data_IF_032506409169
#
_entry.id   IF_032506409169
#
_cell.length_a   1.000
_cell.length_b   1.000
_cell.length_c   1.000
_cell.angle_alpha   90.00
_cell.angle_beta   90.00
_cell.angle_gamma   90.00
#
_symmetry.space_group_name_H-M   'P 1'
#
loop_
_entity.id
_entity.type
_entity.pdbx_description
1 polymer ?
#
# COMPACT_ATOMS: atom_id res chain seq x y z
N UNK A 1 60.34 21.58 -38.28
CA UNK A 1 60.57 20.21 -38.01
C UNK A 1 60.47 19.91 -36.46
N UNK A 2 59.84 18.77 -36.01
CA UNK A 2 60.06 18.31 -35.02
C UNK A 2 60.12 18.86 -33.45
N UNK A 3 59.52 18.34 -32.26
CA UNK A 3 58.95 17.27 -31.58
C UNK A 3 58.51 17.44 -30.22
N UNK A 4 57.59 17.36 -29.77
CA UNK A 4 56.83 16.73 -28.58
C UNK A 4 58.05 16.57 -27.25
N UNK A 5 57.89 16.99 -26.26
CA UNK A 5 57.56 15.75 -25.19
C UNK A 5 57.58 16.42 -23.86
N UNK A 6 56.44 15.19 -23.09
CA UNK A 6 55.90 15.64 -21.39
C UNK A 6 57.47 14.81 -20.56
N UNK A 7 57.33 15.20 -19.41
CA UNK A 7 56.26 14.09 -18.57
C UNK A 7 55.88 14.60 -17.37
N UNK A 8 55.35 13.67 -16.17
CA UNK A 8 54.53 13.61 -15.14
C UNK A 8 54.82 14.04 -13.65
N UNK A 9 54.60 14.43 -12.92
CA UNK A 9 53.72 13.78 -11.73
C UNK A 9 54.49 14.38 -10.41
N UNK A 10 54.37 14.26 -9.52
CA UNK A 10 54.06 14.13 -7.65
C UNK A 10 53.16 14.27 -6.95
N UNK A 11 53.18 13.14 -6.06
CA UNK A 11 52.43 12.84 -5.36
C UNK A 11 53.00 13.96 -3.72
N UNK A 12 52.23 14.23 -3.20
CA UNK A 12 51.98 14.46 -1.53
C UNK A 12 50.97 13.65 -0.21
N UNK A 13 51.44 13.06 0.12
CA UNK A 13 50.72 12.65 1.62
C UNK A 13 51.14 13.75 2.60
N UNK A 14 50.30 14.15 3.25
CA UNK A 14 50.54 14.67 4.74
C UNK A 14 49.69 14.28 5.71
N UNK A 15 50.20 13.79 6.53
CA UNK A 15 49.34 12.57 7.58
C UNK A 15 50.26 13.79 9.32
N UNK A 16 49.26 14.10 9.79
CA UNK A 16 49.21 14.82 11.00
C UNK A 16 48.38 14.19 12.28
N UNK A 17 48.94 13.39 13.36
CA UNK A 17 48.18 12.96 14.73
C UNK A 17 48.49 14.28 15.36
N UNK A 18 47.59 14.08 16.90
CA UNK A 18 47.48 14.51 18.30
C UNK A 18 46.22 15.62 18.24
N UNK A 19 45.25 15.49 19.21
CA UNK A 19 46.03 14.53 20.64
C UNK A 19 44.55 14.56 21.36
N UNK A 20 44.96 13.43 22.61
CA UNK A 20 43.80 13.19 23.40
C UNK A 20 44.16 13.63 24.91
N UNK A 21 43.22 14.38 25.43
CA UNK A 21 43.26 15.27 26.60
C UNK A 21 41.63 14.79 26.99
N UNK A 22 41.57 14.33 28.39
CA UNK A 22 40.28 13.85 29.20
C UNK A 22 39.96 14.79 29.94
N UNK A 23 39.01 15.30 30.57
CA UNK A 23 38.51 16.15 31.91
C UNK A 23 37.22 15.19 31.89
N UNK A 24 37.44 14.76 32.99
CA UNK A 24 36.52 14.02 34.01
C UNK A 24 35.60 15.45 34.59
N UNK A 25 34.48 14.98 35.33
CA UNK A 25 33.15 15.89 36.51
C UNK A 25 32.11 15.17 36.52
N UNK A 26 32.56 14.98 37.57
CA UNK A 26 31.11 14.13 38.33
C UNK A 26 29.81 15.06 39.18
N UNK A 27 28.77 14.10 39.00
CA UNK A 27 27.81 14.76 39.07
C UNK A 27 26.68 16.27 39.51
N UNK A 28 25.44 16.15 38.64
CA UNK A 28 24.07 16.05 39.36
C UNK A 28 23.08 16.02 38.72
N UNK A 29 22.36 15.19 39.38
CA UNK A 29 21.28 15.03 38.98
C UNK A 29 20.06 15.83 37.83
N UNK A 30 19.44 15.61 37.13
CA UNK A 30 18.35 16.59 36.44
C UNK A 30 16.99 15.83 35.76
N UNK A 31 16.19 15.76 36.22
CA UNK A 31 14.80 14.78 35.68
C UNK A 31 14.40 15.39 34.88
N UNK A 32 14.52 15.29 33.86
CA UNK A 32 14.03 15.53 32.38
C UNK A 32 12.93 14.46 32.17
N UNK A 33 11.95 14.01 32.15
CA UNK A 33 10.53 13.65 31.58
C UNK A 33 10.95 13.79 30.51
N UNK A 34 11.04 12.16 29.97
CA UNK A 34 11.20 11.62 28.59
C UNK A 34 9.92 11.92 28.29
N UNK A 35 9.77 12.80 27.65
CA UNK A 35 8.58 12.51 26.68
C UNK A 35 8.69 11.68 25.43
N UNK A 36 8.08 10.85 25.66
CA UNK A 36 8.17 9.13 24.70
C UNK A 36 8.57 9.91 23.44
N UNK A 37 9.70 9.71 22.56
CA UNK A 37 9.94 9.92 21.66
C UNK A 37 9.11 8.05 20.87
N UNK A 38 8.01 8.09 20.34
CA UNK A 38 7.69 7.43 19.70
C UNK A 38 8.41 7.02 18.18
N UNK A 39 9.57 5.90 19.06
CA UNK A 39 10.34 5.20 17.82
C UNK A 39 8.82 4.04 16.91
N UNK A 40 8.12 5.08 16.11
CA UNK A 40 7.11 4.53 15.01
C UNK A 40 8.27 3.73 13.75
N UNK A 41 8.02 2.49 14.43
CA UNK A 41 8.91 1.83 13.59
C UNK A 41 8.02 0.96 11.98
N UNK A 42 9.14 2.17 11.42
CA UNK A 42 9.14 1.79 9.88
C UNK A 42 9.69 0.62 10.08
N UNK A 43 8.69 -0.65 9.57
CA UNK A 43 8.11 -0.64 8.27
C UNK A 43 6.74 -1.88 8.50
N UNK A 44 6.09 -1.80 9.50
CA UNK A 44 4.57 -3.08 9.33
C UNK A 44 3.83 -2.93 8.20
N UNK A 45 3.76 -1.83 7.19
CA UNK A 45 3.25 -2.52 6.00
C UNK A 45 3.82 -1.32 4.65
N UNK A 46 4.44 -2.24 4.44
CA UNK A 46 5.63 -1.54 3.68
C UNK A 46 4.87 -1.50 1.98
N UNK A 47 3.88 -1.90 1.59
CA UNK A 47 2.92 -1.72 0.99
C UNK A 47 2.06 -0.14 0.99
N UNK A 48 1.87 0.01 2.38
CA UNK A 48 0.66 0.86 2.59
C UNK A 48 -0.17 0.28 2.45
N UNK A 49 -1.60 1.54 3.12
CA UNK A 49 -2.60 0.78 3.15
C UNK A 49 -3.07 1.33 1.94
N UNK A 50 -4.29 0.82 1.65
CA UNK A 50 -5.70 1.41 0.62
C UNK A 50 -7.28 1.52 0.83
N UNK A 51 -7.83 2.76 0.53
CA UNK A 51 -9.77 2.30 0.80
C UNK A 51 -10.22 2.45 -1.02
N UNK A 52 -11.28 1.25 -0.86
CA UNK A 52 -11.78 1.07 -2.27
C UNK A 52 -13.08 0.88 -2.14
N UNK A 53 -13.57 0.46 -3.36
CA UNK A 53 -15.18 0.12 -3.59
C UNK A 53 -16.29 0.54 -1.88
N UNK A 54 -15.65 1.86 -2.22
CA UNK A 54 -16.81 2.94 -0.87
C UNK A 54 -18.06 2.74 -2.06
N UNK A 55 -18.87 2.57 -0.82
CA UNK A 55 -20.54 3.16 -1.18
C UNK A 55 -21.06 4.03 -0.28
N UNK A 56 -22.75 4.15 -0.70
CA UNK A 56 -23.03 5.13 0.73
C UNK A 56 -22.86 4.41 2.13
N UNK A 57 -22.67 3.27 2.05
CA UNK A 57 -22.81 2.52 3.52
C UNK A 57 -21.73 1.52 3.93
N UNK A 58 -20.86 1.34 2.71
CA UNK A 58 -19.51 0.57 3.06
C UNK A 58 -18.73 1.13 2.45
N UNK A 59 -17.02 0.32 2.96
CA UNK A 59 -15.56 0.46 1.90
C UNK A 59 -15.13 -0.52 2.54
N UNK A 60 -13.91 -0.73 1.41
CA UNK A 60 -13.22 -1.61 1.32
C UNK A 60 -11.64 -1.19 2.04
N UNK A 61 -11.29 -1.76 3.42
CA UNK A 61 -10.08 -0.80 3.14
C UNK A 61 -8.90 -2.56 2.93
N UNK A 62 -7.77 -2.31 2.39
CA UNK A 62 -6.15 -3.10 1.84
C UNK A 62 -5.16 -2.60 2.46
N UNK A 63 -4.99 -3.93 3.02
CA UNK A 63 -3.56 -3.83 3.30
C UNK A 63 -2.40 -4.96 3.05
N UNK A 64 -1.04 -4.69 3.75
CA UNK A 64 -0.17 -6.06 3.93
C UNK A 64 0.85 -5.92 4.52
N UNK A 65 0.94 -6.87 5.47
CA UNK A 65 2.28 -7.21 6.84
C UNK A 65 3.36 -8.10 5.86
N UNK A 66 4.32 -7.83 6.84
CA UNK A 66 5.48 -8.69 6.42
C UNK A 66 5.98 -10.31 6.94
N UNK A 67 4.59 -10.70 7.28
CA UNK A 67 4.62 -11.55 7.87
C UNK A 67 3.42 -11.91 8.63
N UNK A 68 3.22 -13.00 9.40
CA UNK A 68 1.93 -13.32 10.61
C UNK A 68 1.58 -12.02 11.34
N UNK A 69 1.10 -11.39 11.78
CA UNK A 69 0.47 -10.63 12.61
C UNK A 69 -1.04 -10.16 12.87
N UNK A 70 -1.27 -9.82 13.60
CA UNK A 70 -2.57 -9.60 14.48
C UNK A 70 -3.32 -8.06 13.68
N UNK A 71 -4.14 -7.69 13.24
CA UNK A 71 -4.55 -6.42 12.97
C UNK A 71 -5.71 -6.73 13.30
N UNK A 72 -6.45 -4.97 13.74
CA UNK A 72 -7.10 -4.56 14.18
C UNK A 72 -7.95 -3.32 13.44
N UNK A 73 -8.41 -2.88 13.01
CA UNK A 73 -8.93 -1.62 12.13
C UNK A 73 -10.25 -0.68 13.33
N UNK A 74 -9.99 0.29 13.57
CA UNK A 74 -10.51 1.44 14.15
C UNK A 74 -11.01 2.34 12.89
N UNK A 75 -12.53 2.92 13.01
CA UNK A 75 -13.32 4.07 12.79
C UNK A 75 -14.29 5.02 13.40
N UNK A 76 -14.24 5.79 12.92
CA UNK A 76 -14.78 6.82 13.15
C UNK A 76 -15.67 7.92 12.20
N UNK A 77 -16.72 8.62 12.41
CA UNK A 77 -16.71 9.81 11.40
C UNK A 77 -15.57 11.02 12.30
N UNK A 78 -14.84 11.67 11.26
CA UNK A 78 -13.98 12.27 11.63
C UNK A 78 -14.39 13.49 12.39
N UNK A 79 -15.49 14.19 12.49
CA UNK A 79 -16.34 14.76 13.42
C UNK A 79 -16.18 14.14 14.94
N UNK A 80 -16.60 12.71 14.69
CA UNK A 80 -16.44 11.98 16.70
C UNK A 80 -15.24 12.16 16.78
N UNK A 81 -13.85 11.69 16.38
CA UNK A 81 -12.70 11.90 16.56
C UNK A 81 -12.59 13.06 16.98
N UNK A 82 -12.78 14.07 16.30
CA UNK A 82 -12.11 15.59 17.17
C UNK A 82 -13.08 15.36 18.13
N UNK A 83 -13.88 15.42 18.08
CA UNK A 83 -15.18 15.32 19.76
C UNK A 83 -14.23 14.95 20.69
N UNK A 84 -13.96 13.41 20.76
CA UNK A 84 -13.17 12.66 21.62
C UNK A 84 -11.71 13.38 22.24
N UNK A 85 -11.39 13.73 20.89
CA UNK A 85 -9.63 14.11 21.43
C UNK A 85 -10.06 15.88 22.21
N UNK A 86 -10.92 16.15 22.06
CA UNK A 86 -11.39 17.37 22.35
C UNK A 86 -11.95 17.61 24.12
N UNK A 87 -12.21 16.10 24.46
CA UNK A 87 -13.09 15.85 25.67
C UNK A 87 -11.91 14.90 26.64
N UNK A 88 -10.46 14.91 26.24
CA UNK A 88 -9.74 14.04 27.23
C UNK A 88 -10.70 12.83 27.49
N UNK A 89 -11.38 12.11 26.68
CA UNK A 89 -11.85 11.04 27.05
C UNK A 89 -11.30 10.29 25.92
N UNK A 90 -10.01 8.94 26.67
CA UNK A 90 -9.19 8.50 25.25
C UNK A 90 -10.39 7.27 24.44
N UNK A 91 -11.53 7.17 25.22
CA UNK A 91 -12.58 6.81 23.94
C UNK A 91 -13.33 7.46 23.49
N UNK A 92 -12.68 7.58 22.01
CA UNK A 92 -13.99 8.25 21.22
C UNK A 92 -14.78 6.84 20.84
N UNK A 93 -15.71 7.04 20.34
CA UNK A 93 -16.81 6.43 20.21
C UNK A 93 -16.39 5.72 18.31
N UNK A 94 -15.31 4.48 18.65
CA UNK A 94 -14.46 3.93 17.77
C UNK A 94 -14.78 2.74 17.59
N UNK A 95 -15.70 2.66 16.40
CA UNK A 95 -16.45 1.50 15.90
C UNK A 95 -14.86 0.36 15.30
N UNK A 96 -14.82 -0.80 16.00
CA UNK A 96 -13.38 -1.53 16.10
C UNK A 96 -14.05 -2.87 15.51
N UNK A 97 -12.97 -3.61 14.90
CA UNK A 97 -13.26 -4.80 14.19
C UNK A 97 -12.46 -6.17 15.33
N UNK A 98 -13.21 -6.93 14.68
CA UNK A 98 -12.12 -8.28 15.58
C UNK A 98 -10.50 -7.96 15.20
N UNK A 99 -9.38 -8.99 15.83
CA UNK A 99 -8.76 -9.25 15.57
C UNK A 99 -8.46 -10.04 14.72
N UNK A 100 -7.57 -9.84 13.47
CA UNK A 100 -7.61 -10.42 12.03
C UNK A 100 -6.39 -10.96 11.96
N UNK A 101 -5.83 -11.99 11.81
CA UNK A 101 -4.77 -12.51 11.29
C UNK A 101 -4.27 -12.42 10.06
N UNK A 102 -2.96 -12.08 9.78
CA UNK A 102 -2.40 -12.36 8.40
C UNK A 102 -1.68 -13.45 7.92
N UNK A 103 -2.41 -14.17 7.23
CA UNK A 103 -1.69 -15.63 6.96
C UNK A 103 -0.81 -15.26 5.50
N UNK A 104 0.24 -16.86 5.24
CA UNK A 104 1.56 -16.96 4.08
C UNK A 104 0.52 -17.57 2.92
N UNK A 105 -0.74 -17.92 3.35
CA UNK A 105 -1.69 -18.46 2.12
C UNK A 105 -2.23 -17.07 1.08
N UNK A 106 -2.61 -15.61 2.00
CA UNK A 106 -2.81 -14.50 1.19
C UNK A 106 -1.76 -13.44 0.74
N UNK A 107 -0.61 -14.55 1.37
CA UNK A 107 0.60 -12.99 1.27
C UNK A 107 0.65 -12.27 2.17
N UNK A 108 -0.19 -12.39 3.11
CA UNK A 108 0.16 -11.77 4.88
C UNK A 108 -1.12 -10.45 4.01
N UNK A 109 -1.76 -10.14 3.28
CA UNK A 109 -2.74 -9.45 2.56
C UNK A 109 -4.47 -9.50 3.56
N UNK A 110 -4.62 -8.43 3.64
CA UNK A 110 -6.03 -8.29 4.51
C UNK A 110 -6.78 -7.59 3.76
N UNK A 111 -8.20 -7.79 2.92
CA UNK A 111 -9.02 -6.83 2.45
C UNK A 111 -10.57 -7.27 3.41
N UNK A 112 -10.69 -5.69 3.93
CA UNK A 112 -11.71 -5.73 5.27
C UNK A 112 -12.96 -4.42 4.79
N UNK A 113 -13.80 -5.60 5.05
CA UNK A 113 -15.41 -4.64 4.93
C UNK A 113 -15.27 -3.87 6.32
N UNK A 114 -15.69 -2.76 5.89
CA UNK A 114 -16.49 -1.64 6.72
C UNK A 114 -17.93 -1.08 6.00
N UNK A 115 -18.50 -2.18 7.15
CA UNK A 115 -20.50 -1.50 7.19
C UNK A 115 -20.96 -0.77 8.02
N UNK A 116 -22.18 -0.48 7.63
CA UNK A 116 -23.07 0.45 8.43
C UNK A 116 -22.96 1.94 8.39
N UNK A 117 -22.21 2.46 6.99
CA UNK A 117 -21.31 3.81 7.35
C UNK A 117 -22.58 4.48 6.87
N UNK A 118 -22.64 5.85 7.71
CA UNK A 118 -23.58 6.99 7.11
C UNK A 118 -23.18 7.60 5.81
N UNK A 119 -24.01 7.62 4.65
CA UNK A 119 -24.20 8.53 2.89
C UNK A 119 -23.54 9.62 3.44
N UNK A 120 -22.59 10.43 2.39
CA UNK A 120 -21.91 11.90 2.12
C UNK A 120 -21.14 11.94 3.29
N UNK A 121 -20.47 11.28 4.15
CA UNK A 121 -19.87 11.39 5.57
C UNK A 121 -18.46 10.63 5.51
N UNK A 122 -17.39 11.72 5.89
CA UNK A 122 -15.84 11.70 6.23
C UNK A 122 -15.78 10.68 7.16
N UNK A 123 -15.23 9.98 7.14
CA UNK A 123 -14.87 8.84 8.10
C UNK A 123 -13.31 8.92 8.45
N UNK A 124 -12.60 8.13 9.29
CA UNK A 124 -11.32 8.57 9.87
C UNK A 124 -10.83 7.02 10.19
N UNK A 125 -10.01 6.15 9.32
CA UNK A 125 -9.57 4.85 10.11
C UNK A 125 -8.14 5.01 10.70
N UNK A 126 -7.98 3.98 11.63
CA UNK A 126 -7.01 3.89 12.09
C UNK A 126 -6.48 2.12 12.19
N UNK A 127 -4.95 2.17 11.62
CA UNK A 127 -4.57 0.40 11.53
C UNK A 127 -3.77 -0.30 12.89
N UNK A 128 -4.01 -0.65 13.52
CA UNK A 128 -3.64 -1.56 14.72
C UNK A 128 -2.51 -2.84 14.36
N UNK A 129 -1.75 -2.66 14.32
CA UNK A 129 -1.06 -3.97 14.24
C UNK A 129 -0.28 -4.73 15.48
N UNK A 130 -0.58 -5.66 16.11
CA UNK A 130 0.30 -6.56 17.02
C UNK A 130 0.80 -7.82 16.52
N UNK A 131 1.35 -8.34 17.51
CA UNK A 131 2.27 -9.75 17.18
C UNK A 131 0.92 -10.82 16.73
N UNK A 132 0.82 -12.17 15.85
CA UNK A 132 0.33 -13.06 16.09
C UNK A 132 0.15 -13.95 16.66
N UNK A 133 1.58 -13.73 17.41
CA UNK A 133 1.06 -14.98 18.90
C UNK A 133 0.81 -14.59 19.79
N UNK A 134 -0.47 -14.87 20.43
CA UNK A 134 -0.93 -14.65 21.68
C UNK A 134 -0.53 -14.82 23.01
N UNK A 135 0.38 -15.80 22.76
CA UNK A 135 0.56 -16.78 23.92
C UNK A 135 2.21 -15.71 24.39
N UNK A 136 3.01 -15.37 23.45
CA UNK A 136 3.86 -14.23 24.38
C UNK A 136 3.36 -12.98 24.81
N UNK A 137 3.96 -12.55 25.61
CA UNK A 137 3.66 -11.19 26.50
C UNK A 137 2.89 -10.07 25.55
N UNK A 138 1.58 -9.99 25.73
CA UNK A 138 0.90 -9.15 24.80
C UNK A 138 1.95 -7.87 24.52
N UNK A 139 2.39 -7.83 22.90
CA UNK A 139 3.19 -6.91 22.45
C UNK A 139 1.36 -5.75 22.36
N UNK A 140 1.70 -4.58 22.79
CA UNK A 140 0.08 -3.90 22.58
C UNK A 140 0.14 -3.78 21.24
N UNK A 141 -1.26 -3.64 20.51
CA UNK A 141 -0.95 -3.44 19.03
C UNK A 141 -0.56 -1.98 19.07
N UNK A 142 0.38 -1.33 17.95
CA UNK A 142 0.65 -0.37 17.31
C UNK A 142 -0.35 -0.12 16.48
N UNK A 143 -0.57 1.10 16.91
CA UNK A 143 -0.83 2.22 15.39
C UNK A 143 0.08 2.36 14.51
N UNK A 144 -0.19 1.91 13.53
CA UNK A 144 0.85 1.89 12.33
C UNK A 144 0.74 2.54 11.17
N UNK A 145 -0.63 3.00 10.59
CA UNK A 145 -1.46 3.69 9.69
C UNK A 145 -2.99 4.33 10.09
N UNK A 146 -2.94 5.67 9.31
CA UNK A 146 -4.18 6.27 9.37
C UNK A 146 -4.54 6.16 7.98
N UNK A 147 -5.96 6.80 7.22
CA UNK A 147 -6.31 7.32 6.33
C UNK A 147 -7.77 7.53 6.54
N UNK A 148 -8.38 8.45 5.85
CA UNK A 148 -9.70 8.63 5.63
C UNK A 148 -10.08 8.36 4.44
N UNK A 149 -11.41 8.53 4.22
CA UNK A 149 -12.28 8.37 2.89
C UNK A 149 -13.84 9.13 3.38
N UNK A 150 -14.80 9.37 2.22
CA UNK A 150 -15.47 9.65 2.06
C UNK A 150 -16.77 8.86 1.60
N UNK A 151 -17.76 8.18 2.42
CA UNK A 151 -18.62 7.34 1.50
C UNK A 151 -19.64 8.52 0.40
N UNK A 152 -20.27 7.35 -0.27
CA UNK A 152 -21.17 8.33 -1.22
C UNK A 152 -22.68 8.70 -1.09
N UNK A 153 -23.12 9.84 -1.79
CA UNK A 153 -24.21 10.35 -1.46
C UNK A 153 -25.18 8.51 -1.46
N UNK A 154 -26.49 8.39 -1.00
CA UNK A 154 -27.26 7.60 -0.93
C UNK A 154 -27.69 7.70 -2.78
N UNK A 155 -28.25 6.80 -3.59
CA UNK A 155 -28.82 6.75 -4.69
C UNK A 155 -29.88 7.94 -5.14
N UNK A 156 -30.51 8.37 -3.85
CA UNK A 156 -31.86 9.22 -3.85
C UNK A 156 -31.04 10.30 -4.36
N UNK A 157 -29.91 10.68 -4.09
CA UNK A 157 -29.35 11.92 -3.77
C UNK A 157 -28.39 12.64 -5.09
N UNK A 158 -28.48 13.37 -5.46
CA UNK A 158 -27.45 13.58 -6.39
C UNK A 158 -26.88 14.58 -6.08
N UNK A 159 -25.32 14.90 -6.29
CA UNK A 159 -24.44 15.17 -5.73
C UNK A 159 -23.56 16.07 -7.12
N UNK A 160 -22.77 16.94 -6.65
CA UNK A 160 -22.02 16.95 -7.88
C UNK A 160 -20.48 16.27 -7.05
N UNK A 161 -19.64 15.72 -7.98
CA UNK A 161 -18.77 15.08 -7.84
C UNK A 161 -17.25 15.54 -8.49
N UNK A 162 -15.97 15.23 -8.09
CA UNK A 162 -14.92 15.64 -8.64
C UNK A 162 -14.14 13.83 -8.76
N UNK A 163 -13.80 13.65 -9.74
CA UNK A 163 -13.37 12.24 -9.88
C UNK A 163 -11.83 12.76 -11.21
N UNK A 164 -10.76 11.55 -10.51
CA UNK A 164 -9.69 11.73 -11.50
C UNK A 164 -9.74 10.01 -11.95
N UNK A 165 -9.24 9.79 -13.59
CA UNK A 165 -8.81 8.40 -13.75
C UNK A 165 -7.60 8.34 -14.77
N UNK A 166 -6.76 7.40 -14.35
CA UNK A 166 -5.64 6.65 -15.27
C UNK A 166 -5.64 5.23 -15.95
N UNK A 167 -5.02 4.53 -16.64
CA UNK A 167 -4.60 3.33 -16.38
C UNK A 167 -2.82 3.75 -16.83
N UNK A 168 -2.56 2.11 -16.83
CA UNK A 168 -1.05 2.26 -17.38
C UNK A 168 -0.14 2.81 -16.33
N UNK A 169 -0.44 2.42 -15.07
CA UNK A 169 0.87 2.60 -14.08
C UNK A 169 2.04 1.59 -14.61
N UNK A 170 3.27 2.46 -15.00
CA UNK A 170 4.42 2.22 -14.37
C UNK A 170 5.16 0.91 -15.52
N UNK A 171 4.99 1.21 -16.56
CA UNK A 171 5.41 0.10 -17.69
C UNK A 171 5.78 0.92 -18.98
N UNK A 172 6.43 -0.05 -20.18
CA UNK A 172 6.56 0.35 -21.51
C UNK A 172 7.30 1.69 -21.76
N UNK A 173 8.67 1.50 -20.62
CA UNK A 173 10.15 2.83 -20.34
C UNK A 173 9.56 3.82 -19.34
N UNK A 174 8.22 3.63 -18.72
CA UNK A 174 7.93 4.59 -17.77
C UNK A 174 7.74 4.20 -16.26
N UNK A 175 8.76 3.34 -15.83
CA UNK A 175 8.81 2.05 -14.95
C UNK A 175 9.29 3.54 -13.74
N UNK A 176 8.82 3.12 -12.30
CA UNK A 176 9.13 3.38 -11.01
C UNK A 176 10.52 3.57 -11.19
N UNK A 177 10.58 5.02 -10.30
CA UNK A 177 11.70 6.17 -10.06
C UNK A 177 11.99 6.33 -9.01
N UNK A 178 12.72 6.37 -7.91
CA UNK A 178 12.87 7.03 -6.68
C UNK A 178 11.97 6.88 -5.79
N UNK A 179 11.78 7.13 -4.57
CA UNK A 179 11.74 6.76 -3.34
C UNK A 179 9.71 7.21 -3.73
N UNK A 180 9.80 8.58 -4.48
CA UNK A 180 8.04 9.05 -4.62
C UNK A 180 7.84 8.05 -5.92
N UNK A 181 8.49 7.60 -6.39
CA UNK A 181 8.02 6.58 -7.48
C UNK A 181 7.06 7.33 -8.96
N UNK A 182 5.55 7.64 -8.39
CA UNK A 182 4.67 8.36 -9.51
C UNK A 182 4.39 9.91 -9.01
N UNK A 183 4.85 10.57 -9.19
CA UNK A 183 4.68 12.05 -8.33
C UNK A 183 3.19 12.44 -9.27
N UNK A 184 2.43 12.45 -10.27
CA UNK A 184 1.62 12.24 -10.45
C UNK A 184 0.31 12.40 -9.41
N UNK A 185 0.38 11.17 -8.63
CA UNK A 185 -0.43 10.96 -7.29
C UNK A 185 -0.35 12.11 -6.52
N UNK A 186 0.50 12.59 -6.34
CA UNK A 186 0.48 14.01 -5.51
C UNK A 186 0.05 15.21 -5.99
N UNK A 187 -0.28 15.22 -7.56
CA UNK A 187 -0.85 16.15 -8.14
C UNK A 187 -2.37 15.77 -8.29
N UNK A 188 -2.35 14.54 -8.70
CA UNK A 188 -4.14 14.09 -9.03
C UNK A 188 -4.20 14.57 -7.10
N UNK A 189 -4.07 14.24 -6.06
CA UNK A 189 -4.52 14.47 -4.65
C UNK A 189 -4.38 15.88 -4.13
N UNK A 190 -4.03 17.14 -4.65
CA UNK A 190 -3.88 18.39 -4.42
C UNK A 190 -5.47 19.17 -5.33
N UNK A 191 -5.72 17.94 -6.27
CA UNK A 191 -7.36 18.33 -7.02
C UNK A 191 -8.67 17.70 -5.93
N UNK A 192 -8.41 17.14 -4.94
CA UNK A 192 -9.15 16.77 -4.01
C UNK A 192 -10.21 15.91 -5.20
N UNK A 193 -10.18 14.45 -5.46
CA UNK A 193 -10.93 13.70 -5.47
C UNK A 193 -11.62 13.02 -5.09
N UNK A 194 -12.95 12.50 -5.39
CA UNK A 194 -13.70 12.38 -4.31
C UNK A 194 -13.47 10.32 -4.65
N UNK A 195 -13.20 10.36 -5.17
CA UNK A 195 -12.82 9.12 -6.16
C UNK A 195 -11.53 8.81 -7.39
N UNK A 196 -11.26 7.76 -7.34
CA UNK A 196 -10.38 7.65 -8.58
C UNK A 196 -10.49 6.26 -9.37
N UNK A 197 -10.84 6.50 -10.66
CA UNK A 197 -10.75 4.67 -11.35
C UNK A 197 -9.50 4.95 -11.97
N UNK A 198 -9.03 3.57 -11.87
CA UNK A 198 -8.34 3.02 -11.88
C UNK A 198 -8.51 1.65 -13.35
N UNK A 199 -8.21 1.76 -14.25
CA UNK A 199 -8.85 1.54 -15.38
C UNK A 199 -8.17 0.38 -16.29
N UNK A 200 -6.98 -0.22 -15.50
CA UNK A 200 -6.05 -1.47 -15.79
C UNK A 200 -4.55 -1.20 -16.15
N UNK A 201 -4.15 -2.19 -16.17
CA UNK A 201 -2.50 -1.79 -16.23
C UNK A 201 -1.82 -1.11 -14.91
N UNK A 202 -2.49 -1.46 -13.90
CA UNK A 202 -2.10 -1.15 -12.55
C UNK A 202 -0.71 -1.50 -12.48
N UNK A 203 -0.37 -3.17 -13.23
CA UNK A 203 0.98 -3.61 -13.16
C UNK A 203 1.34 -3.81 -14.49
N UNK A 204 2.94 -3.87 -14.92
CA UNK A 204 2.91 -4.78 -16.04
C UNK A 204 3.56 -5.95 -15.77
N UNK A 205 2.71 -7.31 -15.65
CA UNK A 205 3.77 -8.35 -15.33
C UNK A 205 3.94 -9.02 -16.47
N UNK A 206 4.47 -8.46 -17.70
CA UNK A 206 4.81 -9.28 -18.96
C UNK A 206 6.15 -8.48 -19.38
N UNK A 207 6.31 -6.97 -18.94
CA UNK A 207 7.41 -5.87 -19.15
C UNK A 207 8.66 -5.96 -18.20
N UNK A 208 9.64 -5.41 -18.99
CA UNK A 208 10.77 -5.71 -18.04
C UNK A 208 11.25 -4.22 -17.70
N UNK A 209 11.04 -3.50 -16.42
CA UNK A 209 11.82 -2.45 -16.01
C UNK A 209 13.09 -2.70 -15.40
N UNK A 210 14.05 -2.70 -16.11
CA UNK A 210 15.58 -2.85 -15.64
C UNK A 210 16.12 -1.85 -14.91
N UNK A 211 16.65 -2.49 -14.00
CA UNK A 211 17.62 -1.30 -12.89
C UNK A 211 18.89 -1.18 -13.15
N UNK A 212 19.75 -0.26 -13.17
CA UNK A 212 19.57 1.26 -13.17
C UNK A 212 19.15 1.34 -14.57
N UNK A 213 17.88 2.88 -14.73
CA UNK A 213 17.63 3.88 -13.84
C UNK A 213 16.16 3.72 -12.91
N UNK A 214 15.65 2.41 -13.41
CA UNK A 214 14.18 2.48 -12.44
C UNK A 214 14.98 1.60 -11.14
N UNK A 215 13.94 1.80 -10.13
CA UNK A 215 13.88 1.19 -8.96
C UNK A 215 14.03 -0.59 -8.85
N UNK A 216 14.77 -1.52 -7.51
CA UNK A 216 14.68 -3.33 -7.99
C UNK A 216 13.56 -3.43 -7.85
N UNK A 217 13.05 -5.19 -8.20
CA UNK A 217 11.65 -5.62 -8.22
C UNK A 217 11.23 -5.76 -9.34
N UNK A 218 11.44 -5.47 -10.34
CA UNK A 218 10.73 -5.35 -11.88
C UNK A 218 11.58 -6.00 -12.65
N UNK A 219 12.43 -6.36 -12.93
CA UNK A 219 13.53 -6.64 -13.49
C UNK A 219 13.10 -7.86 -14.32
N UNK A 220 12.25 -8.27 -14.24
CA UNK A 220 11.67 -9.50 -14.58
C UNK A 220 10.22 -9.57 -14.89
N UNK A 221 10.20 -10.36 -16.10
CA UNK A 221 8.74 -11.16 -16.20
C UNK A 221 7.81 -12.33 -15.27
N UNK A 222 6.58 -11.42 -14.79
CA UNK A 222 5.97 -12.82 -13.40
C UNK A 222 5.38 -13.77 -14.73
N UNK A 223 5.85 -15.35 -13.84
CA UNK A 223 5.06 -16.31 -14.61
C UNK A 223 4.94 -17.39 -13.81
N UNK A 224 5.29 -16.82 -12.29
CA UNK A 224 4.41 -17.32 -11.27
C UNK A 224 4.04 -16.33 -10.38
N UNK A 225 3.01 -17.14 -9.63
CA UNK A 225 2.15 -16.39 -8.30
C UNK A 225 3.12 -15.26 -7.43
N UNK A 226 4.01 -15.69 -6.85
CA UNK A 226 5.53 -15.62 -6.52
C UNK A 226 5.58 -14.08 -7.29
N UNK A 227 6.07 -14.48 -8.16
CA UNK A 227 6.81 -13.18 -9.53
C UNK A 227 5.67 -12.37 -9.84
N UNK A 228 4.40 -12.72 -9.91
CA UNK A 228 3.09 -11.48 -10.08
C UNK A 228 3.07 -10.79 -8.49
N UNK A 229 2.80 -11.40 -7.28
CA UNK A 229 3.06 -10.77 -6.50
C UNK A 229 3.99 -9.64 -6.18
N UNK A 230 5.26 -10.04 -6.33
CA UNK A 230 6.50 -8.65 -6.68
C UNK A 230 5.81 -7.77 -7.33
N UNK A 231 5.41 -7.92 -8.67
CA UNK A 231 5.04 -6.78 -9.25
C UNK A 231 3.77 -6.08 -9.04
N UNK A 232 2.90 -6.43 -8.30
CA UNK A 232 1.97 -5.53 -7.58
C UNK A 232 2.45 -4.78 -6.32
N UNK A 233 4.08 -5.72 -5.31
CA UNK A 233 5.13 -5.30 -4.30
C UNK A 233 5.58 -3.74 -4.86
N UNK A 234 6.24 -4.35 -6.27
CA UNK A 234 6.86 -2.97 -6.76
C UNK A 234 6.14 -1.62 -6.80
N UNK A 235 4.67 -1.65 -7.19
CA UNK A 235 4.26 -0.41 -7.93
C UNK A 235 3.48 -0.04 -6.29
N UNK A 236 3.50 -0.72 -5.19
CA UNK A 236 2.44 -0.33 -4.02
C UNK A 236 3.47 0.20 -3.24
N UNK A 237 5.36 0.05 -3.49
CA UNK A 237 6.05 0.69 -2.75
C UNK A 237 6.38 1.88 -3.28
N UNK A 238 5.79 3.13 -4.32
CA UNK A 238 5.49 3.95 -4.57
C UNK A 238 5.19 5.31 -3.14
N UNK A 239 5.93 5.61 -2.77
CA UNK A 239 5.20 6.27 -1.54
C UNK A 239 4.01 7.31 -1.64
N UNK A 240 3.92 7.97 -3.32
CA UNK A 240 3.00 9.42 -4.03
C UNK A 240 1.77 7.87 -3.71
N UNK A 241 2.05 7.35 -4.57
CA UNK A 241 1.28 5.99 -4.42
C UNK A 241 0.13 5.49 -3.31
N UNK A 242 1.22 5.08 -2.27
CA UNK A 242 0.43 4.59 -1.02
C UNK A 242 0.09 6.34 -0.17
N UNK A 243 0.42 7.55 -0.53
CA UNK A 243 -0.19 8.52 0.19
C UNK A 243 -1.37 9.04 -0.50
N UNK A 244 -1.55 8.72 -1.67
CA UNK A 244 -2.80 8.49 -2.79
C UNK A 244 -3.61 7.89 -2.10
N UNK A 245 -3.50 6.46 -2.06
CA UNK A 245 -4.47 5.12 -1.78
C UNK A 245 -4.87 5.19 -0.16
N UNK A 246 -4.58 5.66 0.64
CA UNK A 246 -4.49 5.79 1.76
C UNK A 246 -6.08 6.82 2.08
N UNK A 247 -6.18 7.71 1.21
CA UNK A 247 -7.33 9.03 1.58
C UNK A 247 -8.28 8.64 0.33
N UNK A 248 -8.25 8.48 -0.73
CA UNK A 248 -8.99 8.51 -1.86
C UNK A 248 -9.46 7.32 -2.52
N UNK A 249 -10.50 7.14 -2.43
CA UNK A 249 -11.45 5.73 -2.75
C UNK A 249 -11.20 5.58 -4.12
N UNK A 250 -10.40 4.18 -4.27
CA UNK A 250 -9.97 3.50 -6.09
C UNK A 250 -11.32 2.67 -6.19
N UNK A 251 -11.66 2.32 -7.25
CA UNK A 251 -12.13 1.70 -7.71
C UNK A 251 -11.48 1.42 -9.29
N UNK A 252 -11.35 -0.30 -9.58
CA UNK A 252 -9.65 -0.51 -9.90
C UNK A 252 -10.76 -2.08 -11.02
N UNK A 253 -10.17 -1.78 -12.26
CA UNK A 253 -10.35 -3.18 -13.27
C UNK A 253 -9.34 -3.20 -13.65
N UNK A 254 -8.91 -4.41 -14.39
CA UNK A 254 -7.50 -5.34 -15.13
C UNK A 254 -8.01 -4.66 -16.19
N UNK A 255 -6.54 -4.91 -16.76
CA UNK A 255 -6.70 -5.08 -18.42
C UNK A 255 -5.42 -5.68 -18.61
N UNK A 256 -5.08 -5.90 -19.95
CA UNK A 256 -4.58 -7.18 -20.45
C UNK A 256 -2.79 -7.20 -19.76
N UNK A 257 -1.71 -6.26 -19.44
CA UNK A 257 -0.55 -6.22 -18.91
C UNK A 257 -0.78 -6.28 -17.23
N UNK A 258 -2.09 -6.87 -16.61
CA UNK A 258 -2.01 -7.30 -15.60
C UNK A 258 -1.68 -8.73 -15.87
N UNK A 259 -1.71 -9.88 -17.51
CA UNK A 259 -1.20 -10.81 -17.67
C UNK A 259 -0.20 -11.14 -18.74
N UNK A 260 -0.79 -10.25 -19.65
CA UNK A 260 0.60 -10.30 -21.04
C UNK A 260 -0.09 -9.49 -22.25
N UNK A 261 0.33 -8.34 -22.56
CA UNK A 261 -0.11 -8.12 -23.76
C UNK A 261 -0.77 -8.20 -24.61
N UNK A 262 -2.02 -7.57 -25.29
CA UNK A 262 -2.78 -8.07 -25.82
C UNK A 262 -3.66 -8.74 -25.72
N UNK A 263 -3.41 -9.77 -24.15
CA UNK A 263 -4.45 -10.51 -23.87
C UNK A 263 -5.64 -10.53 -24.41
N UNK A 264 -6.39 -11.47 -25.01
CA UNK A 264 -7.77 -11.35 -25.62
C UNK A 264 -8.93 -12.70 -25.90
N UNK A 265 -9.20 -12.81 -24.13
CA UNK A 265 -10.35 -13.34 -23.89
C UNK A 265 -10.75 -15.15 -24.54
N UNK A 266 -11.13 -15.43 -24.30
CA UNK A 266 -11.74 -16.93 -24.94
C UNK A 266 -10.95 -17.67 -26.04
N UNK A 267 -9.82 -17.37 -26.24
CA UNK A 267 -9.02 -18.02 -26.92
C UNK A 267 -7.81 -17.75 -26.14
N UNK A 268 -7.20 -17.36 -25.57
CA UNK A 268 -5.83 -17.54 -24.62
C UNK A 268 -5.72 -18.53 -23.70
N UNK A 269 -4.89 -19.37 -24.03
CA UNK A 269 -4.49 -20.45 -22.88
C UNK A 269 -4.91 -20.56 -21.40
N UNK A 270 -4.94 -19.25 -21.01
CA UNK A 270 -4.66 -18.73 -19.52
C UNK A 270 -6.23 -18.36 -18.91
N UNK A 271 -7.18 -18.33 -19.90
CA UNK A 271 -8.59 -17.65 -19.59
C UNK A 271 -9.37 -18.05 -18.87
N UNK A 272 -9.07 -19.67 -18.10
CA UNK A 272 -9.56 -19.84 -17.19
C UNK A 272 -9.32 -19.75 -15.81
N UNK A 273 -7.84 -19.39 -15.45
CA UNK A 273 -7.38 -18.43 -14.52
C UNK A 273 -7.90 -17.33 -14.55
N UNK A 274 -7.76 -16.77 -15.92
CA UNK A 274 -8.06 -15.13 -16.09
C UNK A 274 -9.63 -14.77 -15.58
N UNK A 275 -10.58 -15.96 -15.84
CA UNK A 275 -11.78 -15.74 -15.19
C UNK A 275 -12.03 -16.07 -13.88
N UNK A 276 -11.39 -16.65 -12.57
CA UNK A 276 -11.78 -16.51 -11.55
C UNK A 276 -11.70 -15.61 -11.25
N UNK A 277 -11.44 -14.00 -11.72
CA UNK A 277 -11.42 -12.71 -10.86
C UNK A 277 -12.75 -12.39 -11.29
N UNK A 278 -13.96 -12.74 -10.96
CA UNK A 278 -15.06 -12.53 -10.88
C UNK A 278 -16.27 -13.48 -10.72
N UNK A 279 -16.04 -14.84 -10.10
CA UNK A 279 -17.14 -15.72 -9.66
C UNK A 279 -17.02 -16.41 -8.74
N UNK A 280 -18.11 -15.38 -7.69
CA UNK A 280 -18.75 -16.54 -6.35
C UNK A 280 -20.27 -15.88 -6.90
N UNK A 281 -20.62 -16.49 -7.36
CA UNK A 281 -22.57 -15.68 -6.83
C UNK A 281 -23.29 -15.58 -7.99
N UNK A 282 -24.57 -16.72 -8.33
CA UNK A 282 -25.60 -16.60 -9.30
C UNK A 282 -26.51 -15.40 -9.34
N UNK A 283 -25.64 -14.43 -9.99
CA UNK A 283 -26.80 -13.39 -10.48
C UNK A 283 -26.61 -12.73 -11.54
N UNK A 284 -27.47 -12.54 -11.90
CA UNK A 284 -27.48 -12.07 -13.81
C UNK A 284 -27.39 -10.07 -13.59
N UNK A 285 -26.85 -9.57 -13.25
CA UNK A 285 -26.77 -8.21 -13.36
C UNK A 285 -25.21 -8.14 -13.63
N UNK A 286 -24.71 -7.00 -14.16
CA UNK A 286 -23.51 -6.60 -14.85
C UNK A 286 -22.81 -6.22 -13.85
N UNK A 287 -22.69 -7.42 -12.85
CA UNK A 287 -21.36 -7.47 -11.72
C UNK A 287 -20.46 -6.76 -11.71
N UNK A 288 -20.78 -5.18 -11.27
CA UNK A 288 -18.75 -4.80 -11.00
C UNK A 288 -17.77 -5.17 -11.03
N UNK A 289 -17.02 -5.19 -11.82
CA UNK A 289 -15.79 -6.20 -11.45
C UNK A 289 -15.62 -5.86 -10.15
N UNK A 290 -15.63 -6.61 -8.80
CA UNK A 290 -14.98 -6.06 -7.54
C UNK A 290 -13.59 -6.88 -7.93
N UNK A 291 -12.52 -6.18 -7.50
CA UNK A 291 -11.01 -6.99 -6.87
C UNK A 291 -11.54 -6.85 -5.24
N UNK A 292 -12.06 -8.20 -5.15
CA UNK A 292 -11.99 -8.91 -3.88
C UNK A 292 -9.94 -9.68 -4.80
N UNK A 293 -9.47 -9.12 -4.98
CA UNK A 293 -8.01 -9.46 -5.65
C UNK A 293 -7.03 -8.59 -5.37
N UNK A 294 -6.34 -7.73 -4.38
CA UNK A 294 -5.21 -7.24 -4.63
C UNK A 294 -4.03 -8.32 -4.23
N UNK A 295 -4.86 -9.63 -4.60
CA UNK A 295 -3.75 -10.70 -5.23
C UNK A 295 -4.65 -11.17 -6.47
N UNK A 296 -4.34 -11.33 -7.70
CA UNK A 296 -5.38 -11.89 -8.77
C UNK A 296 -4.53 -12.93 -9.17
N UNK A 297 -5.56 -13.98 -8.36
CA UNK A 297 -4.98 -15.85 -8.76
C UNK A 297 -4.37 -16.22 -7.67
N UNK A 298 -4.39 -16.46 -6.21
CA UNK A 298 -3.18 -17.99 -5.78
C UNK A 298 -4.21 -18.84 -7.08
N UNK A 299 -3.00 -19.28 -7.87
CA UNK A 299 -3.43 -20.02 -8.97
C UNK A 299 -3.16 -21.32 -8.45
N UNK A 300 -4.02 -21.98 -8.15
CA UNK A 300 -4.43 -23.76 -7.93
C UNK A 300 -4.31 -23.68 -6.91
N UNK A 301 -5.13 -24.28 -5.70
CA UNK A 301 -5.35 -24.94 -4.71
C UNK A 301 -4.77 -26.45 -4.91
N UNK A 302 -3.64 -27.10 -5.22
CA UNK A 302 -3.52 -28.60 -4.74
C UNK A 302 -4.07 -29.59 -5.64
N UNK A 303 -3.28 -29.62 -6.88
CA UNK A 303 -3.03 -31.01 -6.77
C UNK A 303 -2.79 -32.19 -6.30
N UNK A 304 -4.15 -33.10 -5.12
CA UNK A 304 -3.79 -33.85 -4.33
C UNK A 304 -5.13 -34.39 -4.05
N UNK A 305 -6.27 -34.97 -4.93
CA UNK A 305 -6.58 -36.17 -3.98
C UNK A 305 -7.42 -37.06 -5.35
N UNK A 306 -6.53 -37.61 -5.74
CA UNK A 306 -6.81 -38.57 -6.57
C UNK A 306 -5.74 -39.06 -6.83
N UNK A 307 -4.19 -39.03 -5.87
CA UNK A 307 -3.48 -40.69 -5.41
C UNK A 307 -2.78 -39.95 -4.20
#
# INVERSE_FOLDING_TARGET
>A
MHASCLPAGILLLVSSLVGCSTFSDERVGSNSSSEGTLVAGSDFLAQGVAVGDVSSQSALLWLRTDGPASVQIEWATVSGWERASKLATVVAPVLRTVSITTTSETDYTLTIPLEGLSPATRYRYHVLVGSADQTTRQVPASLVAKGEFTTLPDEKTSAVVTFAWSGDLGGQGRCRQGVSGYPIFDVIQRHNPDFFLFLGDTIYADNLCPSPPNEPGADFKATTLETYRLRHRYQRDAKALQQFLKTVPVYVIWDDHEVKNNFSGPFEEQMPAGRCCGSTGPSLLPQTIRIDSIDVCAMVPTLNSLF
#
